data_IF_053350473601
#
_entry.id   IF_053350473601
#
_cell.length_a   1.000
_cell.length_b   1.000
_cell.length_c   1.000
_cell.angle_alpha   90.00
_cell.angle_beta   90.00
_cell.angle_gamma   90.00
#
_symmetry.space_group_name_H-M   'P 1'
#
loop_
_entity.id
_entity.type
_entity.pdbx_description
1 polymer ?
#
# COMPACT_ATOMS: atom_id res chain seq x y z
N UNK A 1 7.61 -2.68 -26.55
CA UNK A 1 7.00 -1.66 -25.97
C UNK A 1 6.09 -1.78 -24.42
N UNK A 2 6.49 -0.86 -23.55
CA UNK A 2 6.06 -0.84 -22.26
C UNK A 2 6.66 -2.42 -20.89
N UNK A 3 6.37 -2.27 -19.81
CA UNK A 3 6.94 -0.48 -19.51
C UNK A 3 8.02 -0.62 -17.95
N UNK A 4 8.55 0.15 -17.43
CA UNK A 4 10.00 0.13 -16.73
C UNK A 4 8.89 -0.48 -14.78
N UNK A 5 10.13 -1.29 -14.43
CA UNK A 5 9.34 -2.04 -13.78
C UNK A 5 9.70 -0.89 -12.28
N UNK A 6 9.12 0.03 -11.73
CA UNK A 6 8.81 1.32 -10.81
C UNK A 6 8.85 0.55 -9.50
N UNK A 7 9.65 -0.51 -9.15
CA UNK A 7 9.50 -1.62 -8.23
C UNK A 7 10.59 -0.59 -7.10
N UNK A 8 10.04 0.87 -6.33
CA UNK A 8 10.53 1.44 -5.77
C UNK A 8 10.03 0.61 -4.20
N UNK A 9 11.04 0.04 -3.54
CA UNK A 9 11.48 -0.77 -2.04
C UNK A 9 10.25 0.07 -1.48
N UNK A 10 9.25 -0.66 -0.67
CA UNK A 10 8.43 -0.49 1.02
C UNK A 10 9.63 0.28 1.26
N UNK A 11 9.67 1.37 2.24
CA UNK A 11 10.00 1.43 3.38
C UNK A 11 9.84 0.97 4.46
N UNK A 12 10.74 0.99 5.47
CA UNK A 12 10.11 0.61 7.02
C UNK A 12 8.94 1.60 7.32
N UNK A 13 8.97 3.41 6.93
CA UNK A 13 8.17 4.21 7.21
C UNK A 13 6.37 3.90 6.35
N UNK A 14 6.52 3.55 4.87
CA UNK A 14 5.62 2.96 4.12
C UNK A 14 4.79 2.13 4.97
N UNK A 15 5.70 1.07 5.35
CA UNK A 15 5.02 -0.16 5.82
C UNK A 15 4.18 0.30 7.15
N UNK A 16 5.01 1.33 8.33
CA UNK A 16 4.45 1.19 9.19
C UNK A 16 3.03 2.53 8.80
N UNK A 17 3.43 3.09 8.00
CA UNK A 17 2.20 4.32 7.75
C UNK A 17 1.00 3.17 6.87
N UNK A 18 1.48 2.54 6.49
CA UNK A 18 0.24 1.39 5.91
C UNK A 18 -0.55 0.69 6.58
N UNK A 19 0.74 0.11 8.10
CA UNK A 19 -0.06 0.04 9.03
C UNK A 19 -1.47 0.96 9.82
N UNK A 20 -0.83 2.07 10.12
CA UNK A 20 -1.91 3.08 10.81
C UNK A 20 -2.49 3.46 9.89
N UNK A 21 -2.74 3.32 8.78
CA UNK A 21 -3.99 3.99 7.97
C UNK A 21 -4.63 2.32 8.09
N UNK A 22 -4.53 1.91 7.60
CA UNK A 22 -5.34 0.58 7.57
C UNK A 22 -5.92 0.33 9.36
N UNK A 23 -5.06 0.45 10.48
CA UNK A 23 -5.71 0.46 11.81
C UNK A 23 -6.90 1.60 11.55
N UNK A 24 -6.63 2.64 10.96
CA UNK A 24 -7.65 3.80 11.04
C UNK A 24 -8.76 3.77 10.08
N UNK A 25 -8.98 1.97 9.80
CA UNK A 25 -9.54 1.86 8.43
C UNK A 25 -10.14 2.98 7.31
N UNK A 26 -8.97 3.65 7.03
CA UNK A 26 -8.68 4.02 5.70
C UNK A 26 -8.94 3.31 4.10
N UNK A 27 -9.67 3.78 3.57
CA UNK A 27 -9.97 3.22 1.97
C UNK A 27 -8.74 2.83 1.66
N UNK A 28 -8.56 1.72 0.56
CA UNK A 28 -7.20 1.35 -0.05
C UNK A 28 -6.55 2.51 -1.37
N UNK A 29 -8.03 3.31 -1.73
CA UNK A 29 -7.76 4.50 -2.68
C UNK A 29 -7.06 5.94 -1.70
N UNK A 30 -7.19 5.89 -0.95
CA UNK A 30 -7.29 7.21 0.10
C UNK A 30 -5.32 6.68 0.33
N UNK A 31 -5.08 5.31 1.21
CA UNK A 31 -3.97 5.31 1.22
C UNK A 31 -3.03 4.97 -0.10
N UNK A 32 -3.45 4.80 -1.15
CA UNK A 32 -2.71 4.91 -2.22
C UNK A 32 -2.48 6.11 -2.66
N UNK A 33 -3.28 7.32 -2.78
CA UNK A 33 -3.28 8.49 -2.63
C UNK A 33 -2.12 9.26 -1.55
N UNK A 34 -2.40 8.67 -0.43
CA UNK A 34 -1.23 9.23 0.58
C UNK A 34 0.31 8.80 -0.01
N UNK A 35 0.55 6.94 0.04
CA UNK A 35 1.70 6.67 -0.15
C UNK A 35 2.33 7.15 -1.55
N UNK A 36 1.52 7.62 -2.59
CA UNK A 36 1.62 7.85 -4.03
C UNK A 36 2.03 6.54 -5.00
N UNK A 37 1.23 5.49 -4.42
CA UNK A 37 1.42 4.19 -5.11
C UNK A 37 0.10 3.74 -5.97
N UNK A 38 0.12 2.44 -6.38
CA UNK A 38 -1.04 2.31 -7.05
C UNK A 38 -2.00 1.28 -5.81
N UNK A 39 -3.39 1.24 -5.80
CA UNK A 39 -4.07 0.50 -5.68
C UNK A 39 -3.92 -0.91 -5.11
N UNK A 40 -3.14 -1.61 -6.33
CA UNK A 40 -2.66 -2.80 -6.75
C UNK A 40 -1.13 -2.93 -5.64
N UNK A 41 -0.38 -2.43 -5.39
CA UNK A 41 0.83 -1.88 -5.02
C UNK A 41 0.36 -2.18 -3.56
N UNK A 42 -0.68 -1.45 -3.27
CA UNK A 42 -1.00 -1.32 -1.57
C UNK A 42 -1.72 -2.36 -1.02
N UNK A 43 -2.79 -3.21 -1.91
CA UNK A 43 -3.03 -4.42 -2.01
C UNK A 43 -1.91 -6.16 -1.72
N UNK A 44 -1.13 -5.88 -2.35
CA UNK A 44 -0.08 -7.15 -2.72
C UNK A 44 0.55 -6.91 -1.60
N UNK A 45 0.99 -5.83 -1.09
CA UNK A 45 1.98 -5.13 -0.07
C UNK A 45 1.11 -5.71 1.40
N UNK A 46 -0.15 -5.57 1.30
CA UNK A 46 -1.26 -5.51 2.53
C UNK A 46 -1.63 -6.98 2.81
N UNK A 47 -1.67 -7.57 1.50
CA UNK A 47 -1.76 -8.87 1.85
C UNK A 47 -0.08 -9.77 2.55
N UNK A 48 0.47 -9.57 1.70
CA UNK A 48 1.72 -9.71 2.01
C UNK A 48 2.84 -9.76 3.80
N UNK A 49 1.74 -8.72 3.96
CA UNK A 49 2.28 -8.21 5.28
C UNK A 49 0.97 -8.72 6.06
N UNK A 50 -0.16 -9.48 5.86
CA UNK A 50 -1.33 -9.87 6.43
C UNK A 50 -1.96 -9.15 7.14
N UNK A 51 -2.15 -7.97 6.57
CA UNK A 51 -3.05 -6.66 7.29
C UNK A 51 -3.98 -6.54 6.24
N UNK A 52 -4.88 -7.29 6.52
CA UNK A 52 -6.04 -6.96 5.58
C UNK A 52 -7.07 -6.31 6.31
N UNK A 53 -7.30 -4.90 5.35
CA UNK A 53 -8.82 -4.32 5.93
C UNK A 53 -10.01 -5.26 5.09
N UNK A 54 -10.79 -5.45 5.62
CA UNK A 54 -12.25 -6.36 5.18
C UNK A 54 -12.98 -4.68 4.09
N UNK A 55 -13.20 -4.76 2.93
CA UNK A 55 -13.63 -3.82 2.40
C UNK A 55 -14.66 -3.42 2.74
#
# INVERSE_FOLDING_TARGET
MAPAKHTKPWSKDDIALLKKLYAKKVVHRDIAKQLKRTLNAVESKATELGITVKK
#
